data_IF_555561935482
#
_entry.id   IF_555561935482
#
_cell.length_a   1.000
_cell.length_b   1.000
_cell.length_c   1.000
_cell.angle_alpha   90.00
_cell.angle_beta   90.00
_cell.angle_gamma   90.00
#
_symmetry.space_group_name_H-M   'P 1'
#
loop_
_entity.id
_entity.type
_entity.pdbx_description
1 polymer ?
#
# COMPACT_ATOMS: atom_id res chain seq x y z
N UNK A 1 36.49 1.87 -32.68
CA UNK A 1 36.82 2.38 -31.80
C UNK A 1 36.60 3.25 -31.41
N UNK A 2 35.56 3.76 -32.00
CA UNK A 2 34.90 5.44 -31.14
C UNK A 2 33.99 5.40 -30.54
N UNK A 3 33.11 3.64 -30.71
CA UNK A 3 31.46 3.39 -30.00
C UNK A 3 31.85 3.21 -28.35
N UNK A 4 33.30 2.26 -28.45
CA UNK A 4 33.62 2.01 -27.19
C UNK A 4 34.08 3.00 -25.85
N UNK A 5 34.59 3.95 -26.84
CA UNK A 5 35.49 4.83 -25.72
C UNK A 5 34.24 6.25 -25.49
N UNK A 6 33.23 6.00 -26.52
CA UNK A 6 32.19 6.99 -26.27
C UNK A 6 31.17 6.69 -24.58
N UNK A 7 31.01 4.96 -25.00
CA UNK A 7 29.98 4.52 -23.82
C UNK A 7 31.11 4.74 -22.34
N UNK A 8 32.27 4.36 -22.38
CA UNK A 8 32.91 4.55 -21.52
C UNK A 8 32.95 5.89 -20.39
N UNK A 9 33.11 6.76 -21.29
CA UNK A 9 32.71 8.32 -20.53
C UNK A 9 31.37 8.52 -20.36
N UNK A 10 30.42 7.75 -20.76
CA UNK A 10 29.33 7.96 -20.89
C UNK A 10 28.72 7.06 -19.11
N UNK A 11 29.41 6.38 -18.93
CA UNK A 11 29.70 5.44 -17.60
C UNK A 11 30.17 6.23 -16.73
N UNK A 12 30.98 6.78 -17.21
CA UNK A 12 32.32 7.83 -15.56
C UNK A 12 31.41 8.59 -15.25
N UNK A 13 30.86 9.15 -16.48
CA UNK A 13 29.78 10.37 -15.62
C UNK A 13 28.78 10.38 -15.15
N UNK A 14 27.83 9.02 -15.46
CA UNK A 14 26.84 8.73 -14.74
C UNK A 14 27.66 8.37 -13.20
N UNK A 15 28.40 7.56 -13.12
CA UNK A 15 29.12 7.08 -11.99
C UNK A 15 29.74 8.49 -11.15
N UNK A 16 29.88 9.80 -11.72
CA UNK A 16 29.96 10.88 -11.09
C UNK A 16 29.43 11.54 -10.50
N UNK A 17 28.36 11.90 -11.34
CA UNK A 17 26.83 12.22 -11.00
C UNK A 17 26.35 11.59 -9.55
N UNK A 18 26.50 10.54 -9.28
CA UNK A 18 25.74 9.72 -8.23
C UNK A 18 26.65 9.92 -7.32
N UNK A 19 27.92 10.00 -7.40
CA UNK A 19 28.78 10.41 -5.96
C UNK A 19 28.85 11.81 -5.67
N UNK A 20 28.41 12.76 -6.46
CA UNK A 20 28.41 13.73 -6.33
C UNK A 20 27.24 14.86 -5.08
N UNK A 21 26.12 13.64 -5.80
CA UNK A 21 24.95 13.49 -5.27
C UNK A 21 24.65 13.32 -3.98
N UNK A 22 25.31 12.47 -3.37
CA UNK A 22 25.82 11.73 -1.79
C UNK A 22 26.45 12.95 -1.03
N UNK A 23 27.18 13.64 -1.15
CA UNK A 23 27.55 15.05 -0.31
C UNK A 23 26.43 16.06 0.08
N UNK A 24 25.72 16.67 -1.21
CA UNK A 24 24.62 17.47 -0.42
C UNK A 24 23.00 16.73 0.30
N UNK A 25 23.25 16.28 1.70
CA UNK A 25 22.15 16.67 2.45
C UNK A 25 21.21 18.22 2.65
N UNK A 26 20.60 18.56 1.35
CA UNK A 26 19.49 19.09 1.58
C UNK A 26 18.79 19.71 2.40
N UNK A 27 19.25 20.85 3.46
CA UNK A 27 17.86 20.90 4.49
C UNK A 27 16.84 20.92 4.13
N UNK A 28 16.40 19.97 5.07
CA UNK A 28 14.88 19.63 4.78
C UNK A 28 14.07 21.01 4.71
N UNK A 29 13.34 21.00 3.38
CA UNK A 29 12.50 21.75 3.29
C UNK A 29 11.18 21.79 4.07
N UNK A 30 10.07 22.74 4.64
CA UNK A 30 8.96 22.37 5.66
C UNK A 30 7.80 21.63 4.40
N UNK A 31 8.06 22.28 3.30
CA UNK A 31 7.00 22.08 2.19
C UNK A 31 6.99 20.45 1.91
N UNK A 32 8.47 19.79 1.73
CA UNK A 32 8.74 18.60 1.57
C UNK A 32 8.61 17.64 2.82
N UNK A 33 8.12 17.57 3.75
CA UNK A 33 7.64 17.22 5.19
C UNK A 33 6.40 17.30 4.72
N UNK A 34 5.92 18.23 4.63
CA UNK A 34 4.22 18.77 4.63
C UNK A 34 4.02 17.56 3.76
N UNK A 35 4.51 17.48 2.06
CA UNK A 35 4.39 16.53 1.24
C UNK A 35 4.03 15.24 1.48
N UNK A 36 4.99 14.69 2.41
CA UNK A 36 4.83 13.12 3.10
C UNK A 36 3.78 13.40 4.20
N UNK A 37 3.47 13.77 4.59
CA UNK A 37 2.79 14.12 5.82
C UNK A 37 1.07 13.77 5.22
N UNK A 38 1.14 14.57 4.30
CA UNK A 38 -0.45 15.00 3.25
C UNK A 38 -0.78 13.37 2.71
N UNK A 39 0.60 12.88 2.00
CA UNK A 39 0.38 11.46 1.31
C UNK A 39 0.10 10.74 2.28
N UNK A 40 0.81 10.71 3.37
CA UNK A 40 0.22 9.57 4.60
C UNK A 40 -1.07 9.64 5.11
N UNK A 41 -1.48 10.95 5.00
CA UNK A 41 -3.11 10.95 5.55
C UNK A 41 -3.90 10.48 4.92
N UNK A 42 -3.75 10.89 3.33
CA UNK A 42 -4.48 10.19 2.41
C UNK A 42 -4.96 8.68 2.58
N UNK A 43 -4.33 7.79 2.89
CA UNK A 43 -3.95 6.68 3.06
C UNK A 43 -4.60 6.23 4.39
N UNK A 44 -5.06 6.92 5.25
CA UNK A 44 -6.00 6.70 6.10
C UNK A 44 -7.39 6.87 5.72
N UNK A 45 -7.71 7.82 5.34
CA UNK A 45 -8.79 7.16 4.07
C UNK A 45 -9.51 6.02 2.95
N UNK A 46 -7.79 5.58 2.76
CA UNK A 46 -8.00 4.11 2.33
C UNK A 46 -8.36 2.65 3.08
N UNK A 47 -7.70 2.92 3.95
CA UNK A 47 -7.99 2.17 5.66
C UNK A 47 -9.11 2.20 6.21
N UNK A 48 -9.66 3.27 6.11
CA UNK A 48 -11.30 3.89 6.61
C UNK A 48 -12.38 2.96 5.31
N UNK A 49 -11.94 3.23 4.12
CA UNK A 49 -12.83 2.52 3.63
C UNK A 49 -13.02 1.14 3.04
N UNK A 50 -11.63 0.77 3.39
CA UNK A 50 -11.60 -0.80 3.24
C UNK A 50 -12.06 -1.81 4.34
N UNK A 51 -11.94 -1.13 5.88
CA UNK A 51 -12.20 -1.67 6.79
C UNK A 51 -13.81 -1.05 7.43
N UNK A 52 -14.16 -0.50 6.87
CA UNK A 52 -15.92 -0.51 7.34
C UNK A 52 -16.67 -1.46 6.94
N UNK A 53 -16.25 -2.02 6.09
CA UNK A 53 -17.34 -3.21 5.46
C UNK A 53 -17.07 -4.40 6.84
N UNK A 54 -15.99 -4.46 7.49
CA UNK A 54 -15.77 -5.36 8.53
C UNK A 54 -17.20 -5.64 9.33
N UNK A 55 -17.74 -4.45 9.97
CA UNK A 55 -19.08 -4.49 10.95
C UNK A 55 -19.99 -3.91 10.06
N UNK A 56 -19.99 -3.99 8.53
CA UNK A 56 -21.18 -3.34 7.33
C UNK A 56 -21.81 -4.80 7.39
N UNK A 57 -21.12 -5.87 7.28
CA UNK A 57 -21.41 -7.23 6.49
C UNK A 57 -22.48 -8.17 7.65
N UNK A 58 -21.85 -7.22 9.04
CA UNK A 58 -22.68 -8.26 10.25
C UNK A 58 -23.85 -7.27 10.42
N UNK A 59 -24.20 -5.45 10.00
CA UNK A 59 -25.26 -4.96 10.07
C UNK A 59 -26.32 -5.57 9.03
N UNK A 60 -25.74 -5.97 7.75
CA UNK A 60 -26.81 -6.04 6.52
C UNK A 60 -27.02 -7.61 6.98
N UNK A 61 -26.76 -8.41 7.54
CA UNK A 61 -26.68 -9.78 8.01
C UNK A 61 -27.94 -9.60 8.96
N UNK A 62 -27.91 -8.83 9.92
CA UNK A 62 -28.79 -8.61 10.70
C UNK A 62 -30.41 -7.52 10.04
N UNK A 63 -29.91 -6.84 9.26
CA UNK A 63 -31.02 -5.86 8.52
C UNK A 63 -31.84 -6.59 7.69
N UNK A 64 -31.16 -7.11 6.57
CA UNK A 64 -31.12 -7.75 5.50
C UNK A 64 -31.27 -9.59 5.20
N UNK A 65 -31.51 -10.27 6.58
CA UNK A 65 -31.23 -11.76 6.65
C UNK A 65 -31.74 -12.73 5.29
N UNK A 66 -32.97 -12.18 4.55
CA UNK A 66 -33.01 -12.92 4.01
C UNK A 66 -32.36 -12.29 2.59
N UNK A 67 -31.74 -11.30 2.18
CA UNK A 67 -31.48 -10.80 0.82
C UNK A 67 -29.79 -10.70 0.72
N UNK A 68 -29.13 -10.72 2.17
CA UNK A 68 -28.27 -10.34 2.40
C UNK A 68 -27.11 -12.00 2.82
N UNK A 69 -27.34 -12.80 1.13
CA UNK A 69 -26.56 -14.26 1.52
C UNK A 69 -25.27 -14.13 1.69
N UNK A 70 -24.96 -15.13 1.21
CA UNK A 70 -22.97 -15.27 1.35
C UNK A 70 -22.49 -14.99 0.38
N UNK A 71 -23.18 -15.18 -0.88
CA UNK A 71 -22.49 -14.58 -2.38
C UNK A 71 -23.29 -13.24 -2.73
N UNK A 72 -23.92 -12.32 -1.84
CA UNK A 72 -24.31 -10.65 -1.65
C UNK A 72 -23.17 -10.21 -0.79
N UNK A 73 -22.94 -10.93 0.10
CA UNK A 73 -21.41 -10.52 1.07
C UNK A 73 -20.40 -10.36 0.30
N UNK A 74 -20.28 -11.19 -0.14
CA UNK A 74 -19.25 -11.44 -0.91
C UNK A 74 -18.92 -10.87 -2.16
N UNK A 75 -19.64 -10.13 -2.93
CA UNK A 75 -19.85 -9.61 -3.72
C UNK A 75 -19.82 -7.53 -3.63
N UNK A 76 -20.39 -7.89 -2.76
CA UNK A 76 -20.37 -6.55 -1.98
C UNK A 76 -19.08 -6.08 -1.32
N UNK A 77 -18.15 -7.12 -0.59
CA UNK A 77 -16.97 -6.81 -0.12
C UNK A 77 -16.03 -6.74 -0.90
N UNK A 78 -16.18 -7.53 -1.92
CA UNK A 78 -14.93 -7.73 -3.38
C UNK A 78 -14.93 -6.18 -4.46
N UNK A 79 -16.38 -5.98 -4.48
CA UNK A 79 -16.74 -4.35 -5.36
C UNK A 79 -15.60 -3.58 -5.16
N UNK A 80 -15.10 -3.40 -4.17
CA UNK A 80 -14.19 -2.02 -3.87
C UNK A 80 -12.57 -2.70 -4.54
N UNK A 81 -12.02 -4.05 -3.76
CA UNK A 81 -11.14 -4.47 -4.12
C UNK A 81 -11.18 -5.01 -5.87
N UNK A 82 -12.12 -5.60 -6.31
CA UNK A 82 -12.18 -5.17 -8.56
C UNK A 82 -12.07 -4.10 -8.51
N UNK A 83 -12.49 -2.96 -8.01
CA UNK A 83 -12.47 -1.26 -8.10
C UNK A 83 -10.95 -0.93 -8.24
N UNK A 84 -10.28 -1.57 -6.95
CA UNK A 84 -9.13 -1.19 -6.57
C UNK A 84 -8.09 -1.81 -7.86
N UNK A 85 -8.14 -2.91 -8.26
CA UNK A 85 -7.02 -3.81 -9.39
C UNK A 85 -7.60 -2.34 -10.58
N UNK A 86 -8.43 -1.95 -11.41
CA UNK A 86 -8.55 -1.53 -12.21
C UNK A 86 -7.55 -0.16 -12.09
N UNK A 87 -8.12 0.71 -10.97
CA UNK A 87 -7.89 1.75 -10.12
C UNK A 87 -5.65 2.16 -10.05
N UNK A 88 -5.18 1.20 -10.06
CA UNK A 88 -3.85 0.52 -9.71
C UNK A 88 -3.18 0.88 -11.11
N UNK A 89 -4.17 -0.48 -11.83
CA UNK A 89 -3.59 -0.44 -13.30
C UNK A 89 -3.33 0.70 -14.38
N UNK A 90 -5.04 1.28 -14.34
CA UNK A 90 -5.04 2.39 -14.65
C UNK A 90 -4.00 3.58 -14.64
N UNK A 91 -4.10 3.76 -13.66
CA UNK A 91 -3.65 4.97 -13.43
C UNK A 91 -1.79 4.74 -13.30
N UNK A 92 -1.95 3.74 -12.86
CA UNK A 92 -0.42 3.04 -12.45
C UNK A 92 0.15 2.77 -14.17
N UNK A 93 -0.31 2.87 -15.01
CA UNK A 93 -0.12 2.75 -16.46
C UNK A 93 0.51 4.76 -17.23
N UNK A 94 -1.39 5.44 -16.39
CA UNK A 94 -1.05 6.78 -16.81
C UNK A 94 0.09 7.26 -15.97
N UNK A 95 -0.07 6.92 -15.14
CA UNK A 95 1.10 8.13 -14.20
C UNK A 95 2.04 8.59 -14.55
N UNK A 96 2.93 7.92 -15.65
CA UNK A 96 4.13 8.79 -16.38
C UNK A 96 3.38 9.37 -17.26
N UNK A 97 2.44 9.41 -17.56
CA UNK A 97 1.77 10.86 -18.51
C UNK A 97 0.89 11.78 -17.80
N UNK A 98 0.18 11.67 -16.99
CA UNK A 98 -0.64 12.41 -16.23
C UNK A 98 0.88 12.99 -14.82
N UNK A 99 0.48 14.05 -14.51
CA UNK A 99 1.32 14.75 -13.40
C UNK A 99 0.88 14.18 -12.40
N UNK A 100 1.66 13.74 -11.26
CA UNK A 100 1.27 13.60 -9.90
C UNK A 100 -0.18 14.19 -9.46
N UNK A 101 -0.54 15.19 -9.42
CA UNK A 101 -1.32 16.28 -9.10
C UNK A 101 -2.71 16.17 -9.42
N UNK A 102 -2.85 15.67 -10.33
CA UNK A 102 -3.69 15.60 -12.10
C UNK A 102 -4.23 13.72 -11.50
N UNK A 103 -3.17 12.73 -11.15
CA UNK A 103 -3.51 11.80 -10.27
C UNK A 103 -4.43 11.53 -9.70
N UNK A 104 -3.45 12.49 -8.50
CA UNK A 104 -4.25 12.15 -6.93
C UNK A 104 -5.63 13.01 -7.32
N UNK A 105 -5.80 13.96 -7.86
CA UNK A 105 -7.08 15.16 -7.87
C UNK A 105 -8.05 14.12 -8.41
N UNK A 106 -7.87 13.41 -9.56
CA UNK A 106 -8.83 11.89 -10.53
C UNK A 106 -9.50 10.79 -9.14
N UNK A 107 -8.26 10.66 -8.79
CA UNK A 107 -8.57 9.50 -7.57
C UNK A 107 -9.88 9.90 -6.57
N UNK A 108 -9.14 11.51 -5.76
CA UNK A 108 -10.01 11.63 -5.12
C UNK A 108 -11.49 11.71 -5.27
N UNK A 109 -11.94 12.39 -6.65
CA UNK A 109 -12.64 12.50 -7.67
C UNK A 109 -13.74 11.16 -7.52
N UNK A 110 -12.91 10.27 -8.00
CA UNK A 110 -13.45 9.16 -7.89
C UNK A 110 -14.36 8.35 -6.64
N UNK A 111 -13.30 8.61 -5.20
CA UNK A 111 -13.58 8.29 -4.06
C UNK A 111 -14.35 8.68 -3.58
N UNK A 112 -14.73 9.92 -3.47
CA UNK A 112 -15.39 10.91 -2.91
C UNK A 112 -17.12 10.65 -3.64
N UNK A 113 -16.95 10.63 -4.55
CA UNK A 113 -18.56 10.35 -5.62
C UNK A 113 -18.63 8.82 -5.45
N UNK A 114 -17.89 7.86 -5.48
CA UNK A 114 -18.52 6.49 -5.17
C UNK A 114 -18.82 6.44 -3.87
N UNK A 115 -17.87 6.90 -2.97
CA UNK A 115 -18.68 6.82 -1.40
C UNK A 115 -19.98 7.26 -0.94
N UNK A 116 -20.10 8.65 -1.73
CA UNK A 116 -21.19 9.69 -1.57
C UNK A 116 -22.37 8.74 -2.24
N UNK A 117 -22.40 7.97 -3.31
CA UNK A 117 -23.60 7.40 -3.70
C UNK A 117 -23.82 6.25 -3.07
N UNK A 118 -22.45 5.38 -2.41
CA UNK A 118 -22.52 4.42 -1.28
C UNK A 118 -24.10 4.77 -0.52
N UNK A 119 -23.39 5.55 0.21
CA UNK A 119 -24.26 6.35 1.04
C UNK A 119 -25.89 6.64 1.13
N UNK A 120 -26.19 7.02 -0.76
CA UNK A 120 -27.07 7.66 -0.75
C UNK A 120 -28.29 6.17 -1.76
N UNK A 121 -27.37 5.14 -1.82
CA UNK A 121 -27.37 3.58 -2.48
C UNK A 121 -29.28 3.68 -1.66
N UNK A 122 -29.98 3.04 -3.20
CA UNK A 122 -31.79 3.12 -3.06
C UNK A 122 -31.58 1.82 -4.39
N UNK A 123 -32.66 1.52 -3.83
CA UNK A 123 -33.52 0.57 -4.80
C UNK A 123 -34.89 -0.02 -5.24
N UNK A 124 -35.64 -0.02 -5.85
CA UNK A 124 -37.56 -0.28 -5.65
C UNK A 124 -37.22 -2.07 -4.85
N UNK A 125 -36.34 -2.54 -5.33
CA UNK A 125 -36.39 -3.56 -4.21
C UNK A 125 -34.51 -3.89 -3.36
N UNK A 126 -35.05 -4.52 -2.30
CA UNK A 126 -33.29 -4.27 -1.49
C UNK A 126 -32.68 -5.14 -2.13
N UNK A 127 -32.36 -5.63 -3.16
CA UNK A 127 -31.73 -6.46 -4.34
C UNK A 127 -31.43 -5.56 -5.04
N UNK A 128 -31.80 -4.77 -5.56
CA UNK A 128 -31.59 -3.67 -6.24
C UNK A 128 -30.73 -2.36 -5.55
N UNK A 129 -31.08 -2.12 -4.09
CA UNK A 129 -30.28 -1.41 -3.09
C UNK A 129 -28.89 -1.86 -3.30
N UNK A 130 -28.83 -3.25 -3.11
CA UNK A 130 -27.60 -4.05 -3.12
C UNK A 130 -26.47 -3.98 -4.17
N UNK A 131 -27.28 -4.17 -5.33
CA UNK A 131 -26.28 -4.11 -6.62
C UNK A 131 -26.05 -2.33 -7.27
N UNK A 132 -26.63 -1.76 -6.72
CA UNK A 132 -26.09 -0.23 -6.40
C UNK A 132 -25.00 0.26 -5.80
N UNK A 133 -24.96 -0.83 -4.56
CA UNK A 133 -23.99 -0.27 -3.54
C UNK A 133 -22.96 -1.29 -3.90
N UNK A 134 -22.54 -2.27 -4.81
CA UNK A 134 -22.16 -2.66 -5.56
C UNK A 134 -21.14 -2.14 -6.56
N UNK A 135 -22.28 -1.52 -7.45
CA UNK A 135 -21.27 -0.62 -8.84
C UNK A 135 -20.77 0.42 -7.90
N UNK A 136 -21.05 1.50 -6.94
CA UNK A 136 -20.15 2.80 -5.95
C UNK A 136 -19.43 1.91 -5.04
N UNK A 137 -19.33 1.12 -4.78
CA UNK A 137 -18.09 0.49 -4.32
C UNK A 137 -16.81 -0.02 -5.28
N UNK A 138 -17.48 -0.12 -6.14
CA UNK A 138 -16.24 -0.47 -7.57
C UNK A 138 -16.24 0.65 -7.95
N UNK A 139 -16.61 1.76 -8.32
CA UNK A 139 -16.23 3.29 -8.05
C UNK A 139 -15.04 3.78 -7.05
N UNK A 140 -15.57 3.67 -5.50
CA UNK A 140 -14.81 3.99 -4.74
C UNK A 140 -13.79 3.35 -4.66
N UNK A 141 -13.46 2.10 -5.45
CA UNK A 141 -12.24 1.01 -5.16
C UNK A 141 -11.25 1.87 -6.21
N UNK A 142 -11.75 2.16 -7.52
CA UNK A 142 -10.99 2.35 -8.55
C UNK A 142 -10.52 3.79 -7.61
N UNK A 143 -11.46 4.56 -7.21
CA UNK A 143 -10.54 5.79 -6.37
C UNK A 143 -9.18 5.72 -5.83
N UNK A 144 -9.55 4.30 -4.93
CA UNK A 144 -8.51 3.85 -4.08
C UNK A 144 -7.35 3.49 -4.53
N UNK A 145 -7.24 2.60 -5.64
CA UNK A 145 -6.51 1.88 -6.23
C UNK A 145 -5.57 2.99 -7.40
N UNK A 146 -6.81 4.34 -7.17
CA UNK A 146 -5.91 5.10 -8.29
C UNK A 146 -4.97 5.85 -7.44
N UNK A 147 -4.92 6.30 -5.97
CA UNK A 147 -4.42 6.70 -4.74
C UNK A 147 -2.86 6.17 -4.50
N UNK A 148 -3.06 4.85 -5.20
CA UNK A 148 -1.77 4.28 -4.42
C UNK A 148 -1.03 4.40 -5.34
N UNK A 149 -0.16 3.76 -6.37
CA UNK A 149 1.06 4.24 -7.52
C UNK A 149 0.73 6.26 -7.09
N UNK A 150 0.29 6.99 -6.81
CA UNK A 150 0.59 8.31 -7.13
C UNK A 150 1.01 8.83 -5.67
N UNK A 151 0.63 8.41 -4.47
CA UNK A 151 1.02 8.13 -3.10
C UNK A 151 2.85 7.69 -2.88
N UNK A 152 2.27 6.71 -3.01
CA UNK A 152 3.83 5.86 -2.88
C UNK A 152 5.12 6.03 -3.69
N UNK A 153 4.72 6.55 -4.68
CA UNK A 153 5.81 7.09 -5.34
C UNK A 153 5.95 8.53 -5.06
N UNK A 154 5.12 9.29 -4.93
CA UNK A 154 5.43 10.54 -3.93
C UNK A 154 5.89 10.51 -3.37
N UNK A 155 5.72 9.61 -2.13
CA UNK A 155 6.76 9.50 -0.48
C UNK A 155 7.74 8.94 -0.87
N UNK A 156 8.01 8.13 -1.95
CA UNK A 156 9.56 7.37 -2.25
C UNK A 156 10.08 8.24 -2.42
N UNK A 157 9.89 9.31 -3.27
CA UNK A 157 10.71 10.22 -3.89
C UNK A 157 10.85 11.60 -2.78
N UNK A 158 9.98 11.86 -2.23
CA UNK A 158 10.20 12.73 -1.40
C UNK A 158 11.48 11.95 -0.11
N UNK A 159 11.17 10.91 0.22
CA UNK A 159 12.33 10.39 1.15
C UNK A 159 13.34 10.11 0.56
N UNK A 160 13.51 9.91 -0.61
CA UNK A 160 14.92 10.13 -1.62
C UNK A 160 15.54 11.00 -1.08
N UNK A 161 15.18 12.01 -1.69
CA UNK A 161 15.60 13.55 -1.37
C UNK A 161 16.01 13.62 0.29
N UNK A 162 15.26 13.54 0.84
CA UNK A 162 15.32 13.85 2.23
C UNK A 162 16.21 13.51 3.61
N UNK A 163 15.51 12.24 3.06
CA UNK A 163 16.10 10.65 4.71
C UNK A 163 17.33 9.97 4.40
N UNK A 164 18.23 9.36 5.24
CA UNK A 164 19.18 8.40 4.60
C UNK A 164 18.40 7.13 5.54
N UNK A 165 17.44 6.76 6.26
CA UNK A 165 16.53 5.48 6.33
C UNK A 165 15.48 5.53 5.82
N UNK A 166 15.48 5.47 4.38
CA UNK A 166 14.23 5.91 3.42
C UNK A 166 13.30 4.35 3.48
N UNK A 167 13.87 2.98 4.10
CA UNK A 167 12.77 1.82 3.90
C UNK A 167 11.92 2.16 5.16
N UNK A 168 12.41 2.61 6.39
CA UNK A 168 11.82 2.34 7.24
C UNK A 168 10.55 3.48 7.28
N UNK A 169 10.80 4.89 6.76
CA UNK A 169 10.06 6.05 6.63
C UNK A 169 9.23 5.93 5.55
N UNK A 170 9.20 4.94 4.73
CA UNK A 170 8.39 4.78 3.44
C UNK A 170 7.71 3.66 4.25
N UNK A 171 7.71 2.57 4.67
CA UNK A 171 6.70 1.72 5.47
C UNK A 171 5.63 2.15 6.41
N UNK A 172 6.72 3.66 7.44
CA UNK A 172 5.79 4.71 8.50
C UNK A 172 4.66 5.34 7.40
N UNK A 173 5.19 6.14 6.81
CA UNK A 173 4.41 6.88 6.18
C UNK A 173 3.07 6.12 5.39
N UNK A 174 3.50 4.99 4.63
CA UNK A 174 2.07 4.40 3.87
C UNK A 174 1.40 3.07 4.77
N UNK A 175 1.93 3.04 5.37
CA UNK A 175 1.42 1.47 5.96
C UNK A 175 0.80 2.07 7.22
N UNK A 176 1.53 3.15 8.31
CA UNK A 176 0.45 3.22 9.60
C UNK A 176 -0.51 3.91 9.08
N UNK A 177 -0.39 4.81 8.36
CA UNK A 177 -1.60 5.43 8.18
C UNK A 177 -2.80 4.71 7.73
N UNK A 178 -3.00 3.60 6.67
CA UNK A 178 -3.90 2.54 6.30
C UNK A 178 -4.16 1.93 7.20
N UNK A 179 -3.56 1.15 7.71
CA UNK A 179 -3.31 -0.02 9.02
C UNK A 179 -4.38 0.89 9.88
N UNK A 180 -3.80 2.32 10.38
CA UNK A 180 -5.11 3.17 11.54
C UNK A 180 -6.10 3.43 10.81
N UNK A 181 -6.33 3.04 9.59
CA UNK A 181 -7.71 3.36 8.95
C UNK A 181 -8.63 2.40 9.46
N UNK A 182 -8.48 1.23 9.81
CA UNK A 182 -9.24 -0.20 10.67
C UNK A 182 -9.70 0.50 11.82
N UNK A 183 -9.13 0.40 13.01
CA UNK A 183 -9.10 0.86 14.48
C UNK A 183 -10.08 1.81 14.36
N UNK A 184 -9.55 3.03 13.25
CA UNK A 184 -10.95 4.50 12.58
C UNK A 184 -12.02 3.90 12.50
N UNK A 185 -12.02 3.40 11.93
CA UNK A 185 -13.49 3.09 11.27
C UNK A 185 -14.27 2.29 12.18
N UNK A 186 -13.89 1.42 12.86
CA UNK A 186 -13.81 0.79 13.92
C UNK A 186 -14.89 1.80 15.13
N UNK A 187 -13.62 3.03 15.56
CA UNK A 187 -14.15 3.89 16.85
C UNK A 187 -15.35 4.57 16.01
N UNK A 188 -15.07 4.57 14.86
CA UNK A 188 -16.64 5.71 14.22
C UNK A 188 -17.74 4.93 14.10
N UNK A 189 -17.74 3.41 14.06
CA UNK A 189 -18.72 3.06 14.03
C UNK A 189 -19.53 2.63 15.23
N UNK A 190 -18.60 2.62 16.56
CA UNK A 190 -19.03 2.48 18.20
C UNK A 190 -19.69 3.62 18.04
N UNK A 191 -19.33 5.03 17.95
CA UNK A 191 -19.93 5.91 18.19
C UNK A 191 -20.76 6.44 17.24
N UNK A 192 -20.88 5.97 16.03
CA UNK A 192 -22.43 5.92 14.97
C UNK A 192 -22.97 5.09 15.64
N UNK A 193 -23.05 4.27 16.20
CA UNK A 193 -23.86 3.06 16.76
C UNK A 193 -24.73 3.26 18.00
N UNK A 194 -24.35 4.11 18.79
CA UNK A 194 -24.81 4.53 20.02
C UNK A 194 -25.63 5.64 19.42
N UNK A 195 -25.16 6.35 18.46
CA UNK A 195 -26.17 7.87 18.14
C UNK A 195 -26.93 7.18 17.10
N UNK A 196 -27.29 6.08 16.92
CA UNK A 196 -28.37 5.85 16.31
C UNK A 196 -28.95 4.73 17.17
N UNK A 197 -28.71 4.47 18.39
CA UNK A 197 -29.42 3.69 19.08
C UNK A 197 -29.41 2.18 18.66
N UNK A 198 -28.76 1.45 17.86
CA UNK A 198 -28.83 0.14 17.49
C UNK A 198 -28.49 0.14 15.52
N UNK A 199 -28.79 -1.02 15.38
CA UNK A 199 -28.97 -1.37 13.97
C UNK A 199 -29.88 -0.75 13.16
N UNK A 200 -29.55 0.19 12.31
CA UNK A 200 -31.07 0.82 11.26
C UNK A 200 -29.82 1.28 10.36
N UNK A 201 -30.68 1.59 9.33
CA UNK A 201 -30.44 2.02 7.88
C UNK A 201 -29.66 3.49 7.76
N UNK A 202 -29.93 3.86 9.05
CA UNK A 202 -29.17 5.04 8.96
C UNK A 202 -27.61 4.98 9.61
N UNK A 203 -27.29 4.03 10.26
CA UNK A 203 -25.93 3.43 10.89
C UNK A 203 -25.15 3.10 9.60
N UNK A 204 -25.02 2.17 8.60
CA UNK A 204 -24.37 2.12 7.65
C UNK A 204 -24.61 2.86 6.79
N UNK A 205 -25.16 4.01 6.31
CA UNK A 205 -25.64 5.46 5.52
C UNK A 205 -24.49 6.86 6.06
N UNK A 206 -24.72 6.38 7.34
CA UNK A 206 -23.88 7.25 7.85
C UNK A 206 -22.50 6.92 8.06
N UNK A 207 -22.03 5.58 8.56
CA UNK A 207 -20.47 5.43 7.98
C UNK A 207 -20.13 5.62 6.91
N UNK A 208 -20.86 5.48 5.86
CA UNK A 208 -20.15 5.82 4.46
C UNK A 208 -19.97 7.48 4.23
N UNK A 209 -21.04 8.22 4.40
CA UNK A 209 -20.96 9.70 4.57
C UNK A 209 -20.14 9.74 5.03
N UNK A 210 -20.14 10.24 6.28
CA UNK A 210 -18.40 9.91 7.35
C UNK A 210 -16.92 9.49 6.17
N UNK A 211 -17.30 8.48 5.75
CA UNK A 211 -16.56 7.85 5.18
C UNK A 211 -15.75 9.07 3.66
N UNK A 212 -16.74 9.86 3.48
CA UNK A 212 -16.54 10.38 2.06
C UNK A 212 -15.75 12.10 2.49
N UNK A 213 -16.59 12.24 3.95
CA UNK A 213 -15.80 13.79 4.84
C UNK A 213 -14.10 13.30 4.28
N UNK A 214 -13.33 12.18 4.67
CA UNK A 214 -12.16 12.23 4.67
C UNK A 214 -10.75 12.85 3.80
N UNK A 215 -11.48 12.02 3.09
CA UNK A 215 -10.27 12.34 1.15
C UNK A 215 -10.98 13.95 0.76
N UNK A 216 -12.37 14.53 0.93
CA UNK A 216 -12.27 15.92 0.88
C UNK A 216 -11.75 16.79 1.81
N UNK A 217 -11.28 16.37 3.23
CA UNK A 217 -10.85 17.39 4.32
C UNK A 217 -9.14 17.28 3.80
N UNK A 218 -8.46 16.47 3.13
CA UNK A 218 -7.27 16.28 3.17
C UNK A 218 -6.75 16.73 1.11
N UNK A 219 -8.06 17.54 0.54
CA UNK A 219 -7.81 17.66 -1.20
C UNK A 219 -7.55 18.58 -0.99
N UNK A 220 -7.79 19.64 -0.51
CA UNK A 220 -6.93 20.86 -0.06
C UNK A 220 -5.27 21.16 -0.19
N UNK A 221 -5.14 19.98 0.57
CA UNK A 221 -3.63 20.05 0.87
C UNK A 221 -3.08 19.48 -0.19
N UNK A 222 -3.57 18.60 -0.76
CA UNK A 222 -2.92 17.41 -2.11
C UNK A 222 -2.63 18.04 -3.39
N UNK A 223 -3.93 19.27 -3.17
CA UNK A 223 -3.90 19.94 -4.57
C UNK A 223 -2.87 20.93 -4.79
N UNK A 224 -2.15 21.66 -3.63
CA UNK A 224 -1.34 22.43 -3.02
C UNK A 224 0.05 21.18 -3.12
N UNK A 225 0.00 20.62 -2.99
CA UNK A 225 1.88 19.36 -2.95
C UNK A 225 2.05 19.97 -4.49
N UNK A 226 3.85 20.06 -4.11
CA UNK A 226 4.55 20.49 -4.98
C UNK A 226 5.01 19.06 -5.48
N UNK A 227 5.06 19.47 -7.13
CA UNK A 227 5.82 18.48 -7.77
C UNK A 227 7.71 17.80 -7.19
N UNK A 228 7.99 16.83 -7.19
CA UNK A 228 9.30 16.47 -6.78
C UNK A 228 10.39 16.59 -8.09
N UNK A 229 11.48 17.31 -7.20
CA UNK A 229 12.39 17.60 -8.37
C UNK A 229 12.84 16.41 -8.69
N UNK A 230 12.73 15.19 -8.31
CA UNK A 230 13.50 13.65 -8.86
C UNK A 230 12.02 13.37 -10.21
N UNK A 231 10.62 13.50 -10.03
CA UNK A 231 10.01 13.35 -10.77
C UNK A 231 10.30 14.34 -12.36
N UNK A 232 10.75 15.70 -12.24
CA UNK A 232 11.08 16.11 -13.26
C UNK A 232 12.02 16.12 -13.90
N UNK A 233 12.90 15.93 -13.42
CA UNK A 233 14.75 14.98 -13.81
C UNK A 233 14.72 13.81 -14.32
N UNK A 234 13.89 12.66 -13.93
CA UNK A 234 14.05 11.18 -14.11
C UNK A 234 12.95 10.52 -15.12
N UNK A 235 11.70 11.60 -14.84
CA UNK A 235 10.40 11.17 -15.72
C UNK A 235 10.97 10.95 -17.11
N UNK A 236 10.44 9.28 -17.37
CA UNK A 236 10.43 9.02 -18.95
C UNK A 236 9.26 9.24 -19.84
N UNK A 237 9.30 10.63 -20.33
CA UNK A 237 8.42 10.81 -21.15
C UNK A 237 7.85 10.58 -22.77
N UNK A 238 9.11 10.41 -23.46
CA UNK A 238 9.02 10.11 -24.84
C UNK A 238 9.25 8.00 -24.70
N UNK A 239 8.45 7.65 -25.41
CA UNK A 239 8.92 6.20 -26.46
C UNK A 239 8.93 5.39 -24.54
N UNK A 240 8.41 5.21 -23.84
CA UNK A 240 8.20 4.80 -22.10
C UNK A 240 8.98 3.18 -22.90
N UNK A 241 9.87 2.97 -22.04
CA UNK A 241 10.34 1.16 -22.60
C UNK A 241 9.69 0.45 -21.74
N UNK A 242 8.29 -0.34 -21.76
CA UNK A 242 7.83 -0.78 -21.02
C UNK A 242 8.27 -2.41 -20.56
N UNK A 243 8.19 -2.26 -22.66
CA UNK A 243 8.57 -4.38 -22.29
C UNK A 243 10.26 -4.47 -22.32
N UNK A 244 11.18 -3.66 -22.41
CA UNK A 244 12.73 -3.55 -21.66
C UNK A 244 12.50 -3.21 -19.78
N UNK A 245 11.81 -2.90 -19.51
CA UNK A 245 11.75 -2.71 -18.28
C UNK A 245 11.14 -3.70 -17.76
N UNK A 246 10.04 -4.87 -18.14
CA UNK A 246 9.51 -6.17 -18.17
C UNK A 246 10.84 -6.38 -18.31
N UNK A 247 11.36 -6.76 -19.11
CA UNK A 247 12.36 -7.96 -19.31
C UNK A 247 13.12 -7.51 -18.91
N UNK A 248 13.82 -6.58 -18.03
CA UNK A 248 14.99 -6.32 -17.62
C UNK A 248 14.61 -6.53 -15.22
N UNK A 249 13.86 -6.30 -15.54
CA UNK A 249 13.03 -7.01 -13.95
C UNK A 249 12.23 -7.93 -13.62
N UNK A 250 11.76 -8.92 -14.40
CA UNK A 250 10.83 -9.79 -14.07
C UNK A 250 10.99 -10.37 -13.39
N UNK A 251 12.39 -11.26 -12.96
CA UNK A 251 12.68 -12.24 -11.56
C UNK A 251 11.79 -11.05 -10.51
N UNK A 252 12.35 -10.26 -10.43
CA UNK A 252 11.91 -8.82 -9.30
C UNK A 252 10.61 -8.93 -9.10
N UNK A 253 10.11 -8.38 -10.61
CA UNK A 253 8.62 -8.21 -10.63
C UNK A 253 7.80 -9.46 -9.91
N UNK A 254 8.24 -10.23 -10.61
CA UNK A 254 7.62 -12.05 -10.29
C UNK A 254 7.63 -12.48 -8.89
N UNK A 255 8.93 -12.17 -7.98
CA UNK A 255 9.00 -12.00 -6.95
C UNK A 255 7.95 -11.62 -5.57
N UNK A 256 8.35 -10.10 -5.91
CA UNK A 256 7.49 -9.45 -5.40
C UNK A 256 5.62 -9.65 -5.61
N UNK A 257 5.22 -9.41 -7.11
CA UNK A 257 3.89 -10.17 -7.11
C UNK A 257 3.19 -11.13 -6.15
N UNK A 258 3.91 -12.36 -6.14
CA UNK A 258 3.33 -13.53 -5.93
C UNK A 258 3.60 -13.16 -4.20
N UNK A 259 4.75 -12.89 -3.80
CA UNK A 259 4.40 -12.49 -2.67
C UNK A 259 3.50 -11.35 -1.86
N UNK A 260 3.06 -10.75 -2.78
CA UNK A 260 2.10 -9.85 -2.22
C UNK A 260 0.73 -10.65 -2.73
N UNK A 261 0.79 -11.31 -3.64
CA UNK A 261 -0.29 -12.25 -3.88
C UNK A 261 -1.08 -12.76 -2.68
N UNK A 262 0.04 -13.65 -2.09
CA UNK A 262 0.22 -14.79 -1.28
C UNK A 262 -0.37 -13.92 0.17
N UNK A 263 0.21 -12.80 0.27
CA UNK A 263 -0.14 -11.64 1.76
C UNK A 263 -1.67 -11.33 2.04
N UNK A 264 -1.92 -10.66 0.73
CA UNK A 264 -3.39 -10.21 0.43
C UNK A 264 -4.66 -11.21 0.42
N UNK A 265 -3.88 -12.28 -0.47
CA UNK A 265 -4.57 -13.74 -0.14
C UNK A 265 -5.40 -14.18 1.31
N UNK A 266 -4.68 -13.87 2.16
CA UNK A 266 -4.37 -14.24 3.50
C UNK A 266 -5.34 -12.84 4.37
N UNK A 267 -4.45 -12.25 4.30
CA UNK A 267 -4.94 -10.31 5.12
C UNK A 267 -6.24 -10.07 4.52
N UNK A 268 -6.94 -10.01 3.31
CA UNK A 268 -7.81 -9.35 3.38
C UNK A 268 -9.50 -10.17 3.42
N UNK A 269 -9.32 -11.23 3.21
CA UNK A 269 -10.28 -12.10 3.82
C UNK A 269 -10.40 -12.41 5.53
N UNK A 270 -9.46 -12.29 6.02
CA UNK A 270 -9.03 -12.41 7.56
C UNK A 270 -9.67 -11.01 8.39
N UNK A 271 -8.99 -9.66 7.26
CA UNK A 271 -9.42 -8.47 7.58
C UNK A 271 -11.42 -8.18 7.83
N UNK A 272 -11.50 -8.45 6.38
CA UNK A 272 -12.90 -7.99 6.11
C UNK A 272 -13.89 -9.02 6.85
N UNK A 273 -13.72 -10.31 7.31
CA UNK A 273 -14.48 -10.66 8.09
C UNK A 273 -14.22 -11.27 9.46
N UNK A 274 -13.47 -10.32 9.44
CA UNK A 274 -12.76 -10.95 10.92
C UNK A 274 -14.06 -10.25 12.26
N UNK A 275 -14.87 -9.10 11.87
CA UNK A 275 -16.16 -9.55 12.69
C UNK A 275 -16.88 -10.81 12.66
N UNK A 276 -17.36 -11.30 11.58
CA UNK A 276 -17.90 -12.80 11.41
C UNK A 276 -16.77 -13.50 12.06
N UNK A 277 -16.50 -13.91 11.61
CA UNK A 277 -15.31 -15.27 13.12
C UNK A 277 -15.18 -14.72 14.30
N UNK A 278 -15.15 -13.35 14.68
CA UNK A 278 -15.15 -13.03 16.14
C UNK A 278 -16.64 -13.75 16.84
N UNK A 279 -17.72 -12.83 16.13
CA UNK A 279 -18.89 -13.31 16.49
C UNK A 279 -19.10 -14.99 16.58
N UNK A 280 -18.48 -15.82 15.85
CA UNK A 280 -18.45 -16.96 15.86
C UNK A 280 -17.72 -17.78 17.14
N UNK A 281 -16.88 -17.53 17.35
CA UNK A 281 -16.06 -17.32 18.68
C UNK A 281 -16.84 -17.05 20.01
N UNK A 282 -17.88 -15.57 19.80
CA UNK A 282 -18.15 -15.25 21.36
C UNK A 282 -19.77 -16.03 21.55
N UNK A 283 -19.78 -16.19 22.82
CA UNK A 283 -20.79 -16.60 23.47
C UNK A 283 -22.04 -16.52 23.20
N UNK A 284 -23.02 -17.07 23.27
CA UNK A 284 -24.44 -17.10 23.14
C UNK A 284 -24.87 -15.38 23.28
N UNK A 285 -25.26 -14.54 23.83
CA UNK A 285 -25.97 -13.51 24.43
C UNK A 285 -24.80 -12.56 23.70
N UNK A 286 -23.44 -12.84 23.99
CA UNK A 286 -22.21 -11.99 23.21
C UNK A 286 -22.31 -11.92 22.04
N UNK A 287 -22.49 -12.87 21.11
CA UNK A 287 -22.31 -13.23 20.29
C UNK A 287 -23.72 -12.58 19.20
N UNK A 288 -25.00 -12.23 19.66
CA UNK A 288 -25.89 -11.06 19.04
C UNK A 288 -25.06 -9.33 19.38
N UNK A 289 -24.63 -9.51 20.05
CA UNK A 289 -24.36 -7.89 20.86
C UNK A 289 -23.09 -7.20 19.59
N UNK A 290 -23.24 -6.75 19.20
CA UNK A 290 -22.81 -6.05 17.42
C UNK A 290 -21.60 -4.86 18.88
N UNK A 291 -22.23 -4.31 19.40
CA UNK A 291 -20.63 -3.57 20.37
C UNK A 291 -20.02 -4.55 20.78
N UNK A 292 -20.23 -5.70 21.44
CA UNK A 292 -18.89 -6.68 21.81
C UNK A 292 -18.12 -6.79 20.37
N UNK A 293 -18.55 -7.45 19.11
CA UNK A 293 -17.86 -7.48 18.10
C UNK A 293 -17.36 -6.71 18.04
N UNK A 294 -17.25 -5.29 17.99
CA UNK A 294 -16.75 -4.13 17.56
C UNK A 294 -15.76 -3.45 18.45
N UNK A 295 -16.10 -4.28 19.69
CA UNK A 295 -14.67 -3.73 20.61
C UNK A 295 -13.90 -4.59 20.26
N UNK A 296 -14.22 -5.78 20.29
CA UNK A 296 -12.82 -6.93 20.12
C UNK A 296 -12.01 -6.85 18.57
N UNK A 297 -13.23 -6.80 17.55
CA UNK A 297 -12.29 -6.04 16.21
C UNK A 297 -11.49 -5.15 16.56
N UNK A 298 -11.59 -3.67 17.15
CA UNK A 298 -10.41 -2.95 17.54
C UNK A 298 -9.47 -3.23 18.17
N UNK A 299 -9.55 -3.57 19.07
CA UNK A 299 -8.47 -4.05 20.07
C UNK A 299 -7.55 -5.56 18.71
N UNK A 300 -8.02 -6.01 18.07
CA UNK A 300 -7.57 -6.45 17.28
C UNK A 300 -6.86 -6.02 16.03
N UNK A 301 -7.50 -4.60 15.47
CA UNK A 301 -6.70 -3.94 14.74
C UNK A 301 -5.68 -3.14 15.16
N UNK A 302 -5.55 -3.03 16.35
CA UNK A 302 -4.92 -2.18 17.65
C UNK A 302 -3.69 -2.83 17.78
N UNK A 303 -3.49 -4.13 17.92
CA UNK A 303 -2.64 -5.04 18.30
C UNK A 303 -1.67 -5.11 17.17
N UNK A 304 -2.51 -4.95 16.04
CA UNK A 304 -1.86 -5.02 14.65
C UNK A 304 -0.66 -4.15 14.29
N UNK A 305 -0.93 -2.93 14.96
CA UNK A 305 -0.21 -1.85 14.42
C UNK A 305 1.34 -1.60 15.11
N UNK A 306 1.99 -1.98 16.11
CA UNK A 306 3.13 -2.32 16.54
C UNK A 306 3.81 -3.26 15.56
N UNK A 307 3.40 -4.25 15.19
CA UNK A 307 3.95 -4.44 14.41
C UNK A 307 4.88 -3.63 12.94
N UNK A 308 3.91 -3.10 12.42
CA UNK A 308 4.76 -2.11 11.48
C UNK A 308 5.90 -1.33 11.70
N UNK A 309 5.98 -0.71 13.30
CA UNK A 309 6.56 -0.25 13.62
C UNK A 309 8.15 -1.01 13.73
N UNK A 310 8.14 -2.15 14.05
CA UNK A 310 8.84 -3.37 14.20
C UNK A 310 9.36 -3.61 12.68
N UNK A 311 8.33 -3.68 11.80
CA UNK A 311 8.69 -4.27 10.72
C UNK A 311 9.46 -2.83 9.57
N UNK A 312 9.19 -1.11 10.08
CA UNK A 312 9.95 -0.56 9.49
C UNK A 312 11.69 -0.28 10.03
N UNK A 313 11.75 -0.77 11.58
CA UNK A 313 12.64 -0.79 11.99
C UNK A 313 13.63 -1.94 11.39
N UNK A 314 12.71 -3.39 11.24
CA UNK A 314 13.51 -3.91 10.46
C UNK A 314 13.99 -4.02 9.07
N UNK A 315 13.08 -3.37 8.36
CA UNK A 315 13.42 -2.64 6.64
C UNK A 315 14.92 -2.07 6.98
N UNK A 316 15.44 -1.27 7.83
CA UNK A 316 16.81 -0.39 7.72
C UNK A 316 17.79 -0.63 7.92
N UNK A 317 17.23 -2.35 8.73
CA UNK A 317 18.56 -3.13 9.78
C UNK A 317 19.09 -4.08 8.86
N UNK A 318 18.45 -5.47 8.73
CA UNK A 318 18.28 -6.62 7.80
C UNK A 318 17.87 -6.29 6.83
N UNK A 319 17.74 -5.40 6.42
CA UNK A 319 16.87 -5.06 4.91
C UNK A 319 15.59 -5.77 4.25
N UNK A 320 14.89 -5.54 3.15
CA UNK A 320 13.67 -5.42 2.68
C UNK A 320 13.80 -6.84 2.88
N UNK A 321 14.56 -8.07 2.01
CA UNK A 321 14.15 -9.35 1.74
C UNK A 321 13.54 -10.17 3.31
N UNK A 322 14.62 -9.99 4.10
CA UNK A 322 14.58 -10.72 5.29
C UNK A 322 13.46 -10.08 6.08
N UNK A 323 13.60 -8.89 6.06
CA UNK A 323 12.21 -8.33 7.06
C UNK A 323 10.65 -8.93 6.44
N UNK A 324 10.70 -9.27 5.18
CA UNK A 324 9.48 -9.85 4.47
C UNK A 324 9.16 -11.28 4.83
N UNK A 325 10.68 -11.99 4.71
CA UNK A 325 10.93 -13.54 5.17
C UNK A 325 10.03 -13.85 6.63
N UNK A 326 10.89 -12.69 7.31
CA UNK A 326 10.32 -12.50 8.95
C UNK A 326 8.58 -12.25 8.98
N UNK A 327 8.35 -11.49 8.55
CA UNK A 327 6.73 -11.08 8.72
C UNK A 327 5.97 -12.57 7.89
N UNK A 328 6.21 -13.46 6.66
CA UNK A 328 6.11 -14.29 6.42
C UNK A 328 6.20 -15.45 7.58
N UNK A 329 6.74 -15.49 8.59
CA UNK A 329 7.57 -16.69 9.60
C UNK A 329 6.39 -16.42 10.49
N UNK A 330 6.10 -15.22 10.59
CA UNK A 330 4.80 -15.29 11.45
C UNK A 330 3.42 -15.38 11.35
N UNK A 331 3.03 -15.57 10.10
CA UNK A 331 2.16 -15.98 9.39
C UNK A 331 2.02 -17.83 9.73
N UNK A 332 3.32 -18.46 9.48
CA UNK A 332 3.64 -19.81 9.86
C UNK A 332 3.33 -20.13 11.64
N UNK A 333 4.20 -19.26 12.31
CA UNK A 333 3.72 -19.15 13.49
C UNK A 333 2.99 -19.26 14.26
N UNK A 334 1.62 -18.26 13.83
CA UNK A 334 1.02 -17.57 14.49
C UNK A 334 -0.38 -18.27 14.20
N UNK A 335 -0.36 -18.51 12.76
CA UNK A 335 -1.47 -19.25 11.72
C UNK A 335 -1.43 -21.04 12.08
N UNK A 336 -0.42 -21.31 12.57
CA UNK A 336 -0.34 -22.75 13.02
C UNK A 336 -0.59 -22.79 14.57
N UNK A 337 -0.66 -21.89 15.26
CA UNK A 337 -0.89 -21.85 16.93
C UNK A 337 -2.73 -21.84 16.91
N UNK A 338 -2.82 -20.61 16.01
CA UNK A 338 -4.86 -20.83 15.94
C UNK A 338 -4.69 -21.77 15.51
N UNK A 339 -4.62 -22.29 14.26
CA UNK A 339 -5.15 -22.88 13.02
C UNK A 339 -5.43 -24.72 13.87
N UNK A 340 -4.09 -25.41 14.54
CA UNK A 340 -3.90 -26.16 15.28
C UNK A 340 -4.52 -26.83 16.77
N UNK A 341 -4.56 -25.08 17.42
CA UNK A 341 -5.14 -25.12 18.46
C UNK A 341 -6.43 -24.40 18.58
N UNK A 342 -7.43 -24.20 17.72
CA UNK A 342 -8.63 -23.45 17.44
C UNK A 342 -9.73 -23.84 18.34
N UNK A 343 -9.91 -25.18 18.84
CA UNK A 343 -10.90 -25.37 19.80
C UNK A 343 -10.31 -24.96 21.49
N UNK A 344 -9.36 -25.11 21.64
CA UNK A 344 -8.83 -24.14 22.57
C UNK A 344 -8.52 -22.87 22.99
N UNK A 345 -8.41 -22.18 22.06
CA UNK A 345 -8.11 -20.96 21.97
C UNK A 345 -8.94 -20.57 21.96
N UNK A 346 -10.01 -20.49 21.29
CA UNK A 346 -11.57 -19.79 20.57
C UNK A 346 -12.46 -19.89 22.36
N UNK A 347 -12.12 -20.37 23.03
CA UNK A 347 -12.54 -20.58 24.82
C UNK A 347 -11.98 -19.72 25.66
N UNK A 348 -10.57 -18.73 25.07
CA UNK A 348 -10.49 -17.33 25.74
C UNK A 348 -10.02 -16.41 24.74
N UNK A 349 -10.86 -15.73 24.82
CA UNK A 349 -11.23 -14.93 23.56
C UNK A 349 -10.12 -13.58 23.76
N UNK A 350 -9.72 -13.14 24.82
CA UNK A 350 -8.36 -12.44 24.62
C UNK A 350 -7.12 -13.04 24.24
N UNK A 351 -6.80 -14.37 24.24
CA UNK A 351 -5.61 -14.91 23.64
C UNK A 351 -6.06 -15.08 22.20
N UNK A 352 -7.33 -15.50 21.68
CA UNK A 352 -7.49 -15.71 20.58
C UNK A 352 -7.20 -14.29 19.81
N UNK A 353 -7.55 -12.89 19.79
CA UNK A 353 -7.56 -11.64 19.65
C UNK A 353 -6.37 -10.92 19.46
N UNK A 354 -5.15 -11.80 20.86
CA UNK A 354 -4.09 -11.68 20.71
C UNK A 354 -3.09 -12.20 19.45
N UNK A 355 -3.39 -13.69 19.40
CA UNK A 355 -2.34 -14.28 18.27
C UNK A 355 -2.69 -13.86 16.76
N UNK A 356 -4.56 -14.02 16.74
CA UNK A 356 -5.02 -13.07 15.48
C UNK A 356 -4.34 -11.35 15.00
N UNK A 357 -4.00 -10.93 16.49
CA UNK A 357 -3.93 -9.64 16.16
C UNK A 357 -2.41 -9.45 15.78
N UNK A 358 -1.41 -10.47 15.72
CA UNK A 358 -0.15 -10.49 15.84
C UNK A 358 0.43 -11.41 14.32
N UNK A 359 -0.71 -12.30 13.67
CA UNK A 359 -0.42 -12.93 12.82
C UNK A 359 -0.86 -12.03 11.94
N UNK A 360 -1.80 -10.81 11.73
CA UNK A 360 -2.42 -10.18 10.78
C UNK A 360 -1.14 -9.06 10.75
N UNK A 361 -0.34 -8.34 11.80
CA UNK A 361 0.49 -7.09 12.20
C UNK A 361 2.13 -7.43 11.68
N UNK A 362 2.01 -8.91 11.54
CA UNK A 362 3.71 -9.13 11.39
C UNK A 362 3.99 -9.07 9.57
N UNK A 363 2.87 -9.30 8.86
CA UNK A 363 3.22 -8.66 7.04
C UNK A 363 3.04 -7.53 6.74
N UNK A 364 2.81 -6.59 7.42
CA UNK A 364 2.38 -5.14 7.15
C UNK A 364 3.81 -4.73 6.46
N UNK A 365 4.03 -4.76 4.48
CA UNK A 365 4.89 -3.73 4.10
C UNK A 365 5.40 -3.86 2.75
N UNK A 366 4.38 -4.37 1.72
CA UNK A 366 5.05 -4.27 0.72
C UNK A 366 3.54 -4.55 -0.34
N UNK A 367 3.88 -3.50 -1.76
CA UNK A 367 3.79 -3.57 -3.25
C UNK A 367 2.25 -3.89 -3.44
N UNK A 368 1.32 -3.47 -4.46
CA UNK A 368 0.01 -3.33 -4.10
C UNK A 368 -0.96 -3.92 -4.79
N UNK A 369 -0.17 -3.83 -6.57
CA UNK A 369 -1.69 -4.35 -8.10
C UNK A 369 -1.65 -5.68 -7.88
N UNK A 370 -1.23 -6.49 -7.90
CA UNK A 370 -1.15 -8.17 -7.95
C UNK A 370 -1.83 -8.47 -6.47
N UNK A 371 -1.77 -7.66 -5.49
CA UNK A 371 -2.21 -8.61 -4.10
C UNK A 371 -3.49 -8.26 -4.29
N UNK A 372 -3.81 -7.09 -4.70
CA UNK A 372 -5.85 -7.32 -4.70
C UNK A 372 -6.16 -8.08 -5.41
N UNK A 373 -5.52 -8.63 -6.39
CA UNK A 373 -6.30 -10.06 -7.18
C UNK A 373 -5.89 -10.73 -6.14
N UNK A 374 -5.09 -11.32 -5.26
CA UNK A 374 -5.20 -12.48 -4.38
C UNK A 374 -6.31 -12.27 -3.10
N UNK A 375 -6.62 -10.49 -2.78
CA UNK A 375 -7.23 -10.48 -2.15
C UNK A 375 -8.63 -10.88 -2.31
N UNK A 376 -8.71 -10.55 -3.43
CA UNK A 376 -10.16 -10.91 -4.77
C UNK A 376 -10.51 -12.65 -4.49
N UNK A 377 -9.31 -13.20 -4.95
CA UNK A 377 -9.66 -14.45 -4.47
C UNK A 377 -9.72 -15.33 -3.59
N UNK A 378 -8.73 -14.84 -2.66
CA UNK A 378 -9.09 -14.98 -1.50
C UNK A 378 -10.35 -14.75 -0.51
N UNK A 379 -10.81 -13.90 -0.61
CA UNK A 379 -12.51 -13.60 0.04
C UNK A 379 -13.09 -14.60 -0.65
N UNK A 380 -13.05 -14.92 -2.13
CA UNK A 380 -14.27 -16.15 -2.47
C UNK A 380 -13.56 -17.59 -2.02
N UNK A 381 -12.75 -17.47 -1.78
CA UNK A 381 -11.94 -18.51 -1.52
C UNK A 381 -12.31 -19.75 -0.05
N UNK A 382 -12.00 -18.42 0.80
CA UNK A 382 -12.28 -18.48 2.26
C UNK A 382 -13.75 -18.72 2.46
N UNK A 383 -14.78 -18.17 1.93
CA UNK A 383 -16.23 -18.53 2.53
C UNK A 383 -16.30 -20.20 2.47
N UNK A 384 -16.03 -20.79 0.77
CA UNK A 384 -16.35 -22.08 0.56
C UNK A 384 -15.63 -23.55 1.69
N UNK A 385 -14.75 -22.89 1.90
CA UNK A 385 -13.76 -23.31 2.69
C UNK A 385 -13.90 -23.43 4.26
N UNK A 386 -14.42 -22.12 5.11
CA UNK A 386 -14.88 -21.85 6.11
C UNK A 386 -16.25 -23.24 6.33
N UNK A 387 -17.05 -22.71 5.37
CA UNK A 387 -18.46 -23.69 5.68
C UNK A 387 -17.91 -25.54 5.23
N UNK A 388 -17.24 -25.80 4.79
CA UNK A 388 -16.64 -26.79 4.48
C UNK A 388 -15.93 -27.97 5.06
N UNK A 389 -14.61 -26.63 5.71
CA UNK A 389 -13.79 -27.54 6.60
C UNK A 389 -13.56 -27.17 7.95
N UNK A 390 -13.99 -25.69 8.14
CA UNK A 390 -14.30 -24.94 9.34
C UNK A 390 -13.36 -23.84 9.59
N UNK A 391 -13.83 -23.10 10.39
CA UNK A 391 -12.76 -21.82 10.45
C UNK A 391 -11.18 -21.60 10.62
N UNK A 392 -11.31 -22.94 11.31
CA UNK A 392 -9.53 -23.33 11.65
C UNK A 392 -8.49 -23.61 10.41
N UNK A 393 -9.20 -23.72 9.32
CA UNK A 393 -8.52 -23.72 7.88
C UNK A 393 -7.96 -22.66 7.36
N UNK A 394 -8.49 -21.65 7.43
CA UNK A 394 -8.25 -20.31 7.22
C UNK A 394 -7.03 -19.69 8.15
N UNK A 395 -6.67 -20.03 9.22
CA UNK A 395 -5.28 -19.97 9.96
C UNK A 395 -4.44 -21.26 9.38
N UNK A 396 -4.85 -22.29 8.98
CA UNK A 396 -3.85 -23.49 8.37
C UNK A 396 -3.04 -22.51 7.23
N UNK A 397 -4.45 -22.09 6.09
CA UNK A 397 -4.23 -21.47 4.79
C UNK A 397 -3.14 -20.66 4.80
N UNK A 398 -3.34 -19.79 6.32
CA UNK A 398 -2.15 -18.45 6.23
C UNK A 398 -1.08 -18.57 6.37
N UNK A 399 -0.81 -20.30 7.39
CA UNK A 399 0.62 -20.38 7.81
C UNK A 399 1.17 -21.16 6.02
N UNK A 400 1.05 -22.14 5.04
CA UNK A 400 0.88 -22.35 4.18
C UNK A 400 1.53 -21.55 3.15
N UNK A 401 0.31 -20.40 2.71
CA UNK A 401 0.72 -19.04 2.21
C UNK A 401 2.16 -18.42 3.08
N UNK A 402 2.32 -18.75 4.38
CA UNK A 402 3.55 -17.72 4.63
C UNK A 402 4.55 -18.56 4.51
N UNK A 403 4.79 -19.89 4.20
CA UNK A 403 5.91 -20.82 3.56
C UNK A 403 5.94 -20.52 2.30
N UNK A 404 5.37 -20.50 1.65
CA UNK A 404 5.03 -20.49 -0.10
C UNK A 404 5.77 -19.00 -0.21
N UNK A 405 5.53 -18.14 0.66
CA UNK A 405 6.24 -16.24 0.41
C UNK A 405 7.94 -16.61 0.63
N UNK A 406 7.50 -17.02 2.05
CA UNK A 406 9.29 -17.15 2.23
C UNK A 406 9.91 -17.47 1.18
N UNK A 407 10.19 -18.71 0.66
CA UNK A 407 10.49 -19.80 -0.31
C UNK A 407 10.14 -18.23 -1.51
N UNK A 408 9.71 -17.93 -1.97
CA UNK A 408 9.44 -16.66 -2.95
C UNK A 408 10.38 -15.44 -3.04
N UNK A 409 10.33 -15.05 -1.97
CA UNK A 409 11.37 -14.30 -1.08
C UNK A 409 12.41 -14.13 -0.69
N UNK A 410 13.10 -15.42 -0.71
CA UNK A 410 14.35 -16.00 -0.87
C UNK A 410 14.72 -16.14 -1.97
N UNK A 411 13.87 -16.50 -2.97
CA UNK A 411 14.58 -17.01 -4.51
C UNK A 411 14.44 -15.88 -5.11
N UNK A 412 13.59 -14.86 -5.45
CA UNK A 412 13.28 -13.79 -6.28
C UNK A 412 13.55 -12.23 -5.51
N UNK A 413 13.56 -12.33 -4.78
CA UNK A 413 13.49 -10.89 -4.41
C UNK A 413 15.36 -10.52 -3.83
N UNK A 414 16.02 -9.68 -4.50
CA UNK A 414 17.02 -9.59 -4.12
C UNK A 414 17.49 -8.83 -3.05
N UNK A 415 18.82 -8.95 -1.92
CA UNK A 415 19.04 -8.12 -0.92
C UNK A 415 19.47 -6.67 -1.63
N UNK A 416 18.42 -5.30 -1.50
CA UNK A 416 19.15 -4.50 -1.93
C UNK A 416 19.36 -3.64 -0.34
N UNK A 417 20.43 -2.90 -0.31
CA UNK A 417 21.26 -1.91 0.57
C UNK A 417 20.56 -0.61 0.25
N UNK A 418 20.50 0.29 0.67
CA UNK A 418 20.35 1.91 -0.08
C UNK A 418 21.11 2.39 -0.81
N UNK A 419 22.42 2.41 -1.30
CA UNK A 419 23.40 2.28 -2.23
C UNK A 419 23.33 1.77 -3.62
N UNK A 420 22.44 0.66 -3.28
CA UNK A 420 21.94 -0.09 -4.62
C UNK A 420 20.81 -0.11 -5.54
N UNK A 421 20.13 0.82 -5.26
CA UNK A 421 18.84 1.33 -6.15
C UNK A 421 19.42 2.37 -6.62
N UNK A 422 20.53 3.19 -6.64
CA UNK A 422 20.97 3.91 -7.49
C UNK A 422 22.05 3.48 -8.78
N UNK A 423 22.71 2.40 -7.98
CA UNK A 423 23.23 1.31 -8.91
C UNK A 423 22.79 0.84 -9.51
N UNK A 424 21.13 -0.09 -9.24
CA UNK A 424 20.22 -0.29 -10.08
C UNK A 424 19.43 0.38 -11.46
N UNK A 425 19.49 1.90 -11.02
CA UNK A 425 18.91 2.86 -11.72
C UNK A 425 19.89 3.01 -13.26
N UNK A 426 20.99 3.37 -12.64
CA UNK A 426 22.66 3.01 -13.39
C UNK A 426 22.63 2.04 -14.72
N UNK A 427 22.49 0.70 -14.04
CA UNK A 427 22.54 -0.33 -14.69
C UNK A 427 21.29 -0.64 -15.74
N UNK A 428 19.96 0.07 -15.25
CA UNK A 428 18.61 0.00 -16.21
C UNK A 428 19.07 1.01 -17.45
N UNK A 429 19.49 2.46 -16.76
CA UNK A 429 19.77 2.97 -18.19
C UNK A 429 20.81 2.61 -19.16
N UNK A 430 21.67 1.98 -18.41
CA UNK A 430 23.06 1.36 -19.30
C UNK A 430 22.38 0.49 -20.33
N UNK A 431 21.52 -0.70 -19.70
CA UNK A 431 20.83 -1.66 -20.38
C UNK A 431 19.91 -1.31 -21.35
N UNK A 432 18.98 -0.09 -21.21
CA UNK A 432 18.47 0.77 -22.15
C UNK A 432 19.36 1.43 -23.70
N UNK A 433 20.10 1.79 -23.21
CA UNK A 433 21.56 2.53 -24.33
C UNK A 433 21.59 0.90 -25.19
N UNK A 434 22.01 0.25 -24.55
CA UNK A 434 22.64 -1.55 -25.00
C UNK A 434 21.85 -1.52 -26.24
N UNK A 435 20.21 -1.71 -25.70
CA UNK A 435 18.97 -2.15 -26.30
C UNK A 435 18.54 -0.94 -27.59
N UNK A 436 19.42 0.14 -27.46
CA UNK A 436 18.90 0.55 -28.54
C UNK A 436 17.93 1.70 -28.24
N UNK A 437 17.59 2.11 -27.35
CA UNK A 437 16.94 3.17 -26.89
C UNK A 437 16.66 3.98 -27.05
N UNK A 438 15.81 4.93 -27.98
CA UNK A 438 15.92 6.32 -28.11
C UNK A 438 15.30 7.76 -27.36
N UNK A 439 14.54 7.18 -26.56
CA UNK A 439 13.97 8.03 -25.32
C UNK A 439 14.93 8.74 -24.79
N UNK A 440 14.15 9.85 -24.26
CA UNK A 440 14.60 10.99 -23.41
C UNK A 440 14.07 10.90 -21.98
N UNK A 441 15.56 11.23 -20.67
CA UNK A 441 15.17 11.42 -19.49
C UNK A 441 14.74 13.30 -19.34
N UNK A 442 13.75 13.30 -18.05
CA UNK A 442 13.54 14.57 -17.83
C UNK A 442 12.87 15.50 -18.40
N UNK A 443 12.68 16.53 -18.20
CA UNK A 443 12.19 17.83 -18.74
C UNK A 443 13.26 18.36 -19.63
N UNK A 444 12.64 19.12 -21.00
CA UNK A 444 13.64 19.88 -21.87
C UNK A 444 14.56 20.88 -21.10
N UNK A 445 13.81 21.73 -20.08
CA UNK A 445 13.89 23.15 -19.58
C UNK A 445 15.13 22.42 -18.67
N UNK A 446 14.80 21.28 -17.53
CA UNK A 446 16.19 21.19 -16.94
C UNK A 446 17.17 20.62 -17.46
N UNK A 447 17.18 20.12 -18.71
CA UNK A 447 18.16 20.02 -19.13
C UNK A 447 19.00 21.03 -19.34
N UNK A 448 18.69 21.84 -19.85
CA UNK A 448 19.62 23.19 -19.91
C UNK A 448 20.08 23.70 -18.71
N UNK A 449 19.76 23.43 -17.54
CA UNK A 449 20.24 24.07 -16.22
C UNK A 449 21.05 22.77 -15.79
N UNK A 450 21.37 21.82 -16.41
CA UNK A 450 22.25 20.76 -16.06
C UNK A 450 23.38 21.07 -16.65
N UNK A 451 23.40 21.85 -17.87
CA UNK A 451 24.64 22.10 -18.77
C UNK A 451 25.58 23.10 -17.98
N UNK A 452 24.24 24.30 -17.23
CA UNK A 452 25.06 25.41 -16.90
C UNK A 452 25.59 25.02 -14.90
N UNK A 453 24.64 24.26 -14.66
CA UNK A 453 25.03 23.48 -13.12
C UNK A 453 26.71 22.26 -13.42
N UNK A 454 26.86 22.34 -14.56
CA UNK A 454 28.09 21.49 -15.15
C UNK A 454 29.63 21.81 -15.05
N UNK A 455 29.47 23.75 -15.81
CA UNK A 455 30.20 24.57 -15.98
C UNK A 455 30.80 25.36 -14.81
N UNK A 456 29.39 25.41 -13.82
CA UNK A 456 30.01 26.11 -12.25
C UNK A 456 30.64 25.06 -11.59
N UNK A 457 30.51 23.76 -11.62
CA UNK A 457 31.05 22.72 -10.83
C UNK A 457 32.39 22.58 -11.25
N UNK A 458 32.87 22.94 -12.65
CA UNK A 458 34.22 22.36 -13.21
C UNK A 458 34.77 23.55 -12.83
N UNK A 459 34.57 24.77 -12.01
CA UNK A 459 35.21 26.20 -11.60
C UNK A 459 35.71 25.56 -10.18
N UNK A 460 34.83 25.27 -9.19
CA UNK A 460 35.22 25.29 -8.22
C UNK A 460 35.96 23.88 -8.10
N UNK A 461 36.08 23.05 -8.48
CA UNK A 461 36.82 21.76 -8.10
C UNK A 461 38.53 21.89 -8.52
N UNK A 462 38.56 22.74 -9.65
CA UNK A 462 40.04 23.28 -9.94
C UNK A 462 40.99 24.04 -8.80
N UNK A 463 39.67 24.82 -8.10
CA UNK A 463 40.24 25.42 -7.15
C UNK A 463 40.46 25.45 -5.71
N UNK A 464 40.09 23.61 -5.46
CA UNK A 464 40.17 22.87 -3.78
C UNK A 464 41.31 22.26 -4.41
N UNK A 465 41.58 21.36 -5.87
CA UNK A 465 42.77 20.66 -6.07
C UNK A 465 43.94 21.71 -6.23
N UNK A 466 44.10 22.66 -6.66
CA UNK A 466 45.17 23.87 -6.60
C UNK A 466 45.42 24.14 -4.97
N UNK A 467 44.08 24.31 -4.16
CA UNK A 467 44.78 24.63 -2.78
C UNK A 467 44.81 23.44 -1.83
N UNK A 468 44.59 22.04 -2.45
CA UNK A 468 45.06 21.04 -1.58
C UNK A 468 46.73 20.48 -1.89
N UNK A 469 47.06 21.13 -3.23
CA UNK A 469 48.69 20.83 -3.67
C UNK A 469 49.51 21.82 -2.95
N UNK A 470 48.80 22.98 -3.04
CA UNK A 470 49.70 23.98 -2.01
C UNK A 470 49.62 24.21 -0.65
N UNK A 471 48.83 23.70 0.28
CA UNK A 471 49.02 23.01 1.59
C UNK A 471 50.18 22.12 1.65
N UNK A 472 50.07 20.75 0.56
CA UNK A 472 51.06 20.06 0.85
C UNK A 472 52.75 20.50 0.30
N UNK A 473 52.76 21.39 -0.53
CA UNK A 473 54.05 22.30 -0.52
C UNK A 473 54.67 23.32 0.51
N UNK A 474 53.68 23.27 1.65
CA UNK A 474 54.30 24.10 3.24
C UNK A 474 54.21 22.89 4.24
#
# INVERSE_FOLDING_TARGET
MDKLSSSKSTQTKFEYDATARQGRLHKRSIAEIFTIICAGFAMISDGYQNNVMTMLNTVFAQLYPDEYTSDMKTNVSNASLVGTIFGQVVIGVLADRLNRKQSIVIATVFLVFGTVLCAAAHGVTVNGMFWMLIIFRGVTGFGIGAEYPSCSVSTNEAANETVKRRGGVFCLVTNLPLSFGGPFALSIFLIVYQITGGVTNGLWRALFAIGAFWPLSVFYFRYKMATSVLFRKAAIRKNTPYWLALKFYWKRLFGTCVCWFLYDFVTFPNGIFSATIISSVLDGSEKSDLERVAEWNLLLGTIAIPGIFVGAYLCDIIGRRNTLAIGFSGYIVFGLIIGCSFDKIKGIIPLFIIFYGLMIGTCYGISAAIGKVGAVVGTKTFTPIQDRLGENWTFIIAAICGLAGIICALLFIPQLKDDDLMREDIRFKNYLVEQGWNGTFGYEEDQVNTLSDVSDVDVDVDVEEQNYVDQKKQ
#
